data_IF_309916703714
#
_entry.id   IF_309916703714
#
_cell.length_a   1.000
_cell.length_b   1.000
_cell.length_c   1.000
_cell.angle_alpha   90.00
_cell.angle_beta   90.00
_cell.angle_gamma   90.00
#
_symmetry.space_group_name_H-M   'P 1'
#
loop_
_entity.id
_entity.type
_entity.pdbx_description
1 polymer ?
#
# COMPACT_ATOMS: atom_id res chain seq x y z
N UNK A 1 -9.20 -11.11 -22.53
CA UNK A 1 -9.72 -9.79 -21.55
C UNK A 1 -8.88 -9.43 -21.71
N UNK A 2 -8.50 -7.70 -21.52
CA UNK A 2 -8.20 -6.35 -22.38
C UNK A 2 -6.25 -7.15 -21.36
N UNK A 3 -5.72 -6.34 -22.65
CA UNK A 3 -4.05 -6.38 -22.39
C UNK A 3 -3.44 -5.51 -21.59
N UNK A 4 -2.82 -5.37 -20.27
CA UNK A 4 -2.70 -4.82 -19.37
C UNK A 4 -1.82 -4.01 -20.30
N UNK A 5 -1.60 -2.51 -20.00
CA UNK A 5 -1.40 -1.48 -20.46
C UNK A 5 -0.50 0.03 -19.95
N UNK A 6 -0.72 -0.51 -18.59
CA UNK A 6 -0.87 1.06 -17.53
C UNK A 6 -0.37 0.13 -16.10
N UNK A 7 0.63 0.84 -15.41
CA UNK A 7 0.68 0.60 -13.92
C UNK A 7 -1.01 0.21 -13.19
N UNK A 8 -1.90 1.77 -13.70
CA UNK A 8 -3.00 1.32 -12.50
C UNK A 8 -3.72 -0.26 -12.95
N UNK A 9 -3.82 -0.26 -14.30
CA UNK A 9 -4.52 -1.79 -14.86
C UNK A 9 -3.68 -2.73 -14.28
N UNK A 10 -2.64 -2.66 -13.98
CA UNK A 10 -1.78 -3.95 -13.53
C UNK A 10 -1.80 -4.38 -11.66
N UNK A 11 -2.39 -3.31 -11.23
CA UNK A 11 -2.63 -3.23 -10.08
C UNK A 11 -4.29 -3.81 -9.62
N UNK A 12 -5.09 -3.04 -10.63
CA UNK A 12 -6.19 -3.91 -10.96
C UNK A 12 -6.18 -5.52 -10.63
N UNK A 13 -5.32 -5.76 -12.10
CA UNK A 13 -5.27 -7.39 -12.37
C UNK A 13 -4.24 -8.01 -10.72
N UNK A 14 -3.73 -7.48 -10.17
CA UNK A 14 -2.74 -8.14 -8.90
C UNK A 14 -4.29 -8.12 -7.71
N UNK A 15 -5.06 -6.98 -7.47
CA UNK A 15 -6.52 -7.58 -6.85
C UNK A 15 -7.08 -8.19 -7.02
N UNK A 16 -7.49 -8.27 -8.48
CA UNK A 16 -8.27 -9.54 -8.62
C UNK A 16 -7.40 -10.62 -8.74
N UNK A 17 -6.26 -10.77 -8.62
CA UNK A 17 -5.67 -11.89 -8.70
C UNK A 17 -5.32 -13.01 -6.97
N UNK A 18 -5.26 -11.64 -5.99
CA UNK A 18 -5.49 -12.00 -4.86
C UNK A 18 -6.93 -12.11 -4.38
N UNK A 19 -8.07 -11.52 -5.32
CA UNK A 19 -9.48 -12.29 -4.32
C UNK A 19 -9.39 -13.65 -5.17
N UNK A 20 -9.01 -14.30 -6.32
CA UNK A 20 -8.72 -15.54 -6.43
C UNK A 20 -8.10 -16.39 -5.87
N UNK A 21 -6.75 -16.07 -5.13
CA UNK A 21 -6.13 -16.74 -4.24
C UNK A 21 -6.51 -16.55 -2.54
N UNK A 22 -7.87 -16.19 -2.60
CA UNK A 22 -8.89 -16.42 -1.30
C UNK A 22 -8.65 -14.95 -0.57
N UNK A 23 -8.33 -13.97 -0.95
CA UNK A 23 -8.16 -12.76 -0.59
C UNK A 23 -9.48 -11.75 -0.85
N UNK A 24 -10.47 -12.07 -0.72
CA UNK A 24 -11.77 -11.55 -1.14
C UNK A 24 -12.34 -10.43 -0.98
N UNK A 25 -11.16 -9.67 0.41
CA UNK A 25 -11.52 -8.23 0.52
C UNK A 25 -10.25 -6.82 -0.54
N UNK A 26 -9.30 -8.11 -0.92
CA UNK A 26 -8.31 -7.35 -2.01
C UNK A 26 -9.06 -6.39 -2.65
N UNK A 27 -8.42 -5.05 -2.41
CA UNK A 27 -8.54 -3.81 -2.96
C UNK A 27 -7.50 -2.99 -3.47
N UNK A 28 -7.12 -2.49 -4.49
CA UNK A 28 -5.99 -1.43 -5.28
C UNK A 28 -6.06 -0.40 -4.86
N UNK A 29 -5.13 0.11 -4.31
CA UNK A 29 -5.40 1.61 -3.92
C UNK A 29 -5.02 2.29 -5.10
N UNK A 30 -4.50 2.27 -6.22
CA UNK A 30 -4.49 3.30 -7.26
C UNK A 30 -3.58 4.49 -6.93
N UNK A 31 -2.39 4.52 -7.05
CA UNK A 31 -1.94 5.91 -7.10
C UNK A 31 -0.40 6.40 -6.38
N UNK A 32 0.48 4.72 -6.35
CA UNK A 32 1.15 5.08 -5.99
C UNK A 32 2.15 6.19 -4.95
N UNK A 33 1.06 6.55 -3.80
CA UNK A 33 1.77 7.23 -2.66
C UNK A 33 1.87 6.85 -1.77
N UNK A 34 1.52 5.45 -1.54
CA UNK A 34 1.61 5.24 -0.14
C UNK A 34 2.26 4.06 -0.08
N UNK A 35 3.66 4.93 0.50
CA UNK A 35 5.10 3.80 0.83
C UNK A 35 5.21 2.41 0.42
N UNK A 36 4.58 2.36 -1.31
CA UNK A 36 5.19 0.73 -1.24
C UNK A 36 4.01 -0.47 -1.15
N UNK A 37 2.79 0.10 -0.95
CA UNK A 37 1.55 -1.04 -1.25
C UNK A 37 0.79 -0.28 -1.96
N UNK A 38 0.57 -1.20 -3.17
CA UNK A 38 -0.37 -1.13 -4.33
C UNK A 38 -1.74 -1.50 -3.97
N UNK A 39 -2.24 -2.55 -3.66
CA UNK A 39 -3.04 -3.80 -3.06
C UNK A 39 -2.91 -4.18 -1.59
N UNK A 40 -4.37 -3.88 -1.19
CA UNK A 40 -4.43 -3.88 0.22
C UNK A 40 -6.00 -4.80 0.64
N UNK A 41 -5.49 -5.90 1.33
CA UNK A 41 -6.58 -6.68 2.01
C UNK A 41 -6.35 -6.64 3.64
N UNK A 42 -7.40 -6.88 4.27
CA UNK A 42 -7.14 -7.33 5.95
C UNK A 42 -6.20 -8.62 6.18
N UNK A 43 -5.50 -9.18 5.54
CA UNK A 43 -4.60 -10.50 5.57
C UNK A 43 -3.41 -10.10 5.07
N UNK A 44 -3.78 -9.48 3.64
CA UNK A 44 -2.30 -9.45 2.52
C UNK A 44 -2.13 -7.95 2.18
N UNK A 45 -0.69 -7.44 2.21
CA UNK A 45 -0.23 -6.52 1.43
C UNK A 45 0.17 -7.19 -0.07
N UNK A 46 0.11 -6.26 -0.98
CA UNK A 46 0.83 -6.63 -2.59
C UNK A 46 1.16 -5.12 -2.71
N UNK A 47 2.49 -5.26 -3.49
CA UNK A 47 3.08 -4.53 -4.23
C UNK A 47 3.31 -5.01 -5.55
N UNK A 48 3.14 -3.79 -6.95
CA UNK A 48 3.39 -4.13 -8.17
C UNK A 48 4.54 -2.96 -9.21
N UNK A 49 5.43 -3.77 -9.58
CA UNK A 49 5.85 -3.65 -10.44
C UNK A 49 5.86 -3.54 -11.99
N UNK A 50 5.31 -2.99 -12.15
CA UNK A 50 4.85 -2.99 -14.29
C UNK A 50 5.98 -2.00 -14.90
N UNK A 51 6.60 -1.33 -14.83
CA UNK A 51 7.76 -0.44 -15.51
C UNK A 51 8.80 -0.68 -15.14
N UNK A 52 10.13 -0.94 -15.68
CA UNK A 52 11.38 -0.37 -15.72
C UNK A 52 11.85 -1.84 -15.77
N UNK A 53 13.05 -2.33 -15.06
CA UNK A 53 13.66 -3.45 -14.94
C UNK A 53 13.09 -4.38 -13.99
N UNK A 54 13.99 -5.94 -14.13
CA UNK A 54 13.61 -6.70 -13.35
C UNK A 54 13.25 -6.05 -11.14
N UNK A 55 12.69 -6.72 -10.41
CA UNK A 55 12.57 -6.64 -9.42
C UNK A 55 13.64 -6.79 -8.40
N UNK A 56 14.22 -6.47 -7.88
CA UNK A 56 15.37 -6.79 -7.14
C UNK A 56 15.23 -6.80 -5.78
N UNK A 57 15.96 -6.88 -4.50
CA UNK A 57 15.86 -7.18 -3.49
C UNK A 57 16.08 -5.68 -2.53
N UNK A 58 16.07 -4.58 -3.00
CA UNK A 58 15.33 -3.17 -2.36
C UNK A 58 14.25 -3.14 -2.88
N UNK A 59 13.95 -3.15 -3.91
CA UNK A 59 12.05 -3.98 -3.73
C UNK A 59 11.28 -4.50 -3.33
N UNK A 60 11.92 -5.80 -2.96
CA UNK A 60 11.23 -6.34 -1.37
C UNK A 60 11.32 -5.91 -0.23
N UNK A 61 12.99 -5.27 0.16
CA UNK A 61 12.28 -4.62 1.02
C UNK A 61 11.62 -3.74 1.07
N UNK A 62 11.28 -3.16 0.66
CA UNK A 62 10.70 -2.00 0.69
C UNK A 62 9.08 -2.01 1.12
N UNK A 63 8.79 -3.25 0.24
CA UNK A 63 7.52 -3.86 0.58
C UNK A 63 7.25 -4.18 2.27
N UNK A 64 8.15 -5.38 2.69
CA UNK A 64 8.63 -6.09 3.69
C UNK A 64 8.44 -4.79 5.07
N UNK A 65 8.95 -3.29 4.38
CA UNK A 65 9.35 -2.83 5.68
C UNK A 65 7.84 -1.33 5.50
N UNK A 66 7.26 -1.58 4.73
CA UNK A 66 5.64 -1.26 4.53
C UNK A 66 4.73 -1.34 5.30
N UNK A 67 5.22 -2.97 5.64
CA UNK A 67 3.85 -3.72 6.17
C UNK A 67 4.20 -3.09 7.59
N UNK A 68 5.38 -2.42 8.36
CA UNK A 68 5.36 -2.15 9.44
C UNK A 68 5.25 -3.09 10.77
N UNK A 69 4.24 -2.73 11.55
CA UNK A 69 4.28 -3.57 12.94
C UNK A 69 3.11 -5.15 12.36
N UNK A 70 2.72 -4.93 11.41
CA UNK A 70 1.49 -5.60 10.68
C UNK A 70 2.07 -6.95 10.90
N UNK A 71 2.91 -7.97 11.04
CA UNK A 71 3.77 -8.93 10.65
C UNK A 71 2.43 -10.25 10.34
N UNK A 72 1.32 -10.22 11.00
CA UNK A 72 0.07 -10.98 10.82
C UNK A 72 -0.22 -10.77 9.19
N UNK A 73 0.26 -10.31 8.08
CA UNK A 73 -0.20 -10.30 7.02
C UNK A 73 0.34 -10.81 6.00
N UNK A 74 0.68 -11.58 5.04
CA UNK A 74 0.74 -12.52 3.99
C UNK A 74 0.93 -10.83 3.35
N UNK A 75 2.39 -11.20 2.50
CA UNK A 75 3.26 -10.58 1.41
C UNK A 75 2.98 -10.92 0.04
N UNK A 76 2.86 -10.22 -0.90
CA UNK A 76 2.95 -10.42 -2.23
C UNK A 76 3.75 -9.65 -3.23
N UNK A 77 4.16 -10.00 -3.91
CA UNK A 77 5.12 -9.14 -5.26
C UNK A 77 4.65 -9.52 -6.26
N UNK A 78 4.19 -8.65 -7.47
CA UNK A 78 3.96 -8.68 -8.94
C UNK A 78 4.98 -7.86 -9.80
N UNK A 79 6.06 -8.22 -10.45
CA UNK A 79 6.69 -7.75 -11.08
C UNK A 79 6.42 -8.04 -13.01
N UNK A 80 6.34 -7.56 -13.47
CA UNK A 80 6.48 -7.48 -15.28
C UNK A 80 7.68 -8.14 -15.67
N UNK A 81 8.58 -7.72 -15.52
CA UNK A 81 9.72 -7.92 -15.98
C UNK A 81 10.76 -9.15 -14.92
N UNK A 82 10.18 -9.81 -14.12
CA UNK A 82 10.29 -10.55 -12.93
C UNK A 82 11.24 -10.16 -12.12
N UNK A 83 11.94 -11.34 -11.28
CA UNK A 83 12.98 -10.82 -10.10
C UNK A 83 14.20 -10.96 -10.67
N UNK A 84 14.99 -10.63 -9.55
CA UNK A 84 16.77 -10.87 -9.68
C UNK A 84 16.92 -12.37 -8.90
N UNK A 85 18.26 -13.17 -9.10
CA UNK A 85 18.11 -14.24 -8.31
C UNK A 85 18.61 -13.58 -6.29
N UNK A 86 18.94 -12.46 -6.35
CA UNK A 86 18.78 -12.10 -5.00
C UNK A 86 17.50 -11.72 -4.28
N UNK A 87 17.01 -11.14 -5.24
CA UNK A 87 15.29 -11.06 -4.81
C UNK A 87 14.47 -11.72 -4.14
N UNK A 88 14.56 -13.42 -5.16
CA UNK A 88 14.25 -14.40 -4.98
C UNK A 88 14.26 -15.03 -3.42
N UNK A 89 15.70 -15.14 -3.44
CA UNK A 89 16.39 -15.45 -2.16
C UNK A 89 16.04 -14.74 -1.37
N UNK A 90 15.86 -13.18 -0.85
CA UNK A 90 15.25 -12.95 0.53
C UNK A 90 14.17 -13.05 -0.06
N UNK A 91 13.18 -12.80 -0.72
CA UNK A 91 11.26 -13.41 -0.65
C UNK A 91 11.52 -14.90 0.25
N UNK A 92 12.23 -15.98 -0.11
CA UNK A 92 12.00 -16.69 0.12
C UNK A 92 12.64 -17.33 2.18
N UNK A 93 13.55 -16.21 2.54
CA UNK A 93 14.06 -16.00 3.93
C UNK A 93 12.63 -15.22 4.42
N UNK A 94 12.31 -14.07 3.82
CA UNK A 94 11.19 -13.60 4.55
C UNK A 94 9.32 -14.20 3.96
N UNK A 95 9.28 -15.27 3.28
CA UNK A 95 8.01 -15.67 2.57
C UNK A 95 7.38 -14.68 1.95
N UNK A 96 7.88 -14.18 1.37
CA UNK A 96 7.36 -13.20 0.05
C UNK A 96 6.54 -14.06 -0.67
N UNK A 97 5.80 -13.83 -1.15
CA UNK A 97 5.15 -14.41 -2.15
C UNK A 97 5.57 -13.71 -3.60
N UNK A 98 6.21 -14.56 -4.38
CA UNK A 98 6.55 -13.95 -5.93
C UNK A 98 4.89 -14.30 -6.76
N UNK A 99 5.09 -13.32 -7.62
CA UNK A 99 4.28 -13.48 -8.95
C UNK A 99 4.75 -12.49 -9.98
N UNK A 100 4.96 -13.40 -11.28
CA UNK A 100 5.08 -12.53 -12.58
C UNK A 100 4.00 -12.01 -12.82
N UNK A 101 4.20 -10.69 -13.82
CA UNK A 101 2.76 -9.47 -14.29
C UNK A 101 2.92 -9.92 -15.39
N UNK A 102 1.72 -11.00 -16.28
CA UNK A 102 2.33 -10.72 -17.77
C UNK A 102 0.83 -9.84 -18.36
N UNK A 103 1.13 -9.34 -19.70
CA UNK A 103 0.25 -8.91 -20.49
C UNK A 103 -1.21 -9.08 -20.62
N UNK A 104 -1.37 -10.38 -20.49
CA UNK A 104 -2.79 -11.22 -20.62
C UNK A 104 -3.45 -11.12 -19.66
N UNK A 105 -2.74 -10.67 -18.36
CA UNK A 105 -3.27 -10.96 -17.14
C UNK A 105 -2.75 -12.09 -16.36
N UNK A 106 -2.15 -13.18 -16.75
CA UNK A 106 -1.86 -13.80 -16.16
C UNK A 106 -1.00 -13.72 -14.94
N UNK A 107 -0.71 -14.22 -13.91
CA UNK A 107 -0.06 -14.49 -12.81
C UNK A 107 0.90 -15.42 -12.34
N UNK A 108 1.75 -16.36 -13.31
CA UNK A 108 2.35 -17.37 -12.69
C UNK A 108 3.23 -17.19 -11.81
N UNK A 109 3.10 -18.22 -10.87
CA UNK A 109 4.03 -17.84 -9.27
C UNK A 109 5.36 -17.68 -9.93
N UNK A 110 6.37 -17.30 -8.95
CA UNK A 110 7.87 -17.70 -8.91
C UNK A 110 8.59 -17.97 -7.63
N UNK A 111 9.39 -19.05 -7.77
CA UNK A 111 9.72 -19.67 -6.57
C UNK A 111 9.16 -20.15 -5.48
N UNK A 112 9.40 -20.82 -4.20
CA UNK A 112 8.77 -22.12 -3.49
C UNK A 112 7.48 -21.54 -2.62
N UNK A 113 7.32 -20.18 -2.34
CA UNK A 113 6.05 -19.65 -1.65
C UNK A 113 5.08 -19.72 -2.53
N UNK A 114 4.81 -18.83 -3.66
CA UNK A 114 3.55 -18.30 -4.57
C UNK A 114 3.02 -19.84 -4.79
N UNK A 115 3.52 -21.01 -5.36
CA UNK A 115 2.57 -21.94 -4.94
C UNK A 115 2.54 -22.55 -4.01
N UNK A 116 2.94 -22.89 -2.67
CA UNK A 116 2.05 -23.27 -1.50
C UNK A 116 0.76 -22.21 -1.16
N UNK A 117 1.40 -21.11 -1.41
CA UNK A 117 0.18 -20.10 -0.86
C UNK A 117 -0.96 -20.28 -2.22
N UNK A 118 -0.94 -20.62 -3.36
CA UNK A 118 -1.96 -21.08 -4.62
C UNK A 118 -2.29 -22.40 -3.68
N UNK A 119 -1.55 -23.31 -3.42
CA UNK A 119 -2.11 -25.03 -3.39
C UNK A 119 -2.83 -24.51 -1.42
N UNK A 120 -2.36 -23.88 -0.87
CA UNK A 120 -3.36 -23.84 0.62
C UNK A 120 -4.92 -22.94 -0.04
N UNK A 121 -4.96 -22.00 -0.87
CA UNK A 121 -6.04 -21.23 -1.46
C UNK A 121 -6.74 -22.32 -1.87
N UNK A 122 -6.24 -23.35 -3.37
CA UNK A 122 -7.22 -24.52 -3.86
C UNK A 122 -7.88 -25.71 -2.54
N UNK A 123 -7.11 -26.25 -1.77
CA UNK A 123 -7.31 -26.95 -0.37
C UNK A 123 -8.78 -25.78 0.07
N UNK A 124 -8.43 -24.83 0.48
CA UNK A 124 -9.45 -24.13 0.91
C UNK A 124 -10.87 -23.88 0.06
N UNK A 125 -10.60 -23.44 -1.07
CA UNK A 125 -11.81 -23.68 -1.86
C UNK A 125 -12.76 -25.02 -2.07
N UNK A 126 -11.52 -26.21 -2.16
CA UNK A 126 -12.15 -27.36 -2.55
C UNK A 126 -13.19 -28.28 -1.38
N UNK A 127 -12.21 -26.98 0.26
CA UNK A 127 -13.26 -27.63 1.38
C UNK A 127 -14.20 -27.33 1.46
N UNK A 128 -14.69 -25.84 0.99
CA UNK A 128 -15.52 -24.96 0.83
C UNK A 128 -16.93 -25.77 0.05
N UNK A 129 -16.07 -26.06 -1.15
CA UNK A 129 -17.23 -27.15 -2.51
C UNK A 129 -17.70 -28.27 -1.69
N UNK A 130 -16.83 -28.93 -0.98
CA UNK A 130 -17.34 -30.64 -0.42
C UNK A 130 -18.18 -30.37 0.56
N UNK A 131 -18.00 -29.27 1.55
CA UNK A 131 -19.62 -29.29 2.62
C UNK A 131 -20.93 -29.57 2.28
N UNK A 132 -21.66 -30.30 2.67
CA UNK A 132 -22.98 -29.92 2.73
C UNK A 132 -23.63 -28.22 2.39
N UNK A 133 -24.22 -28.03 1.66
CA UNK A 133 -24.76 -26.92 1.67
C UNK A 133 -25.78 -26.50 2.91
N UNK A 134 -24.78 -25.90 4.28
CA UNK A 134 -25.92 -25.58 5.02
C UNK A 134 -25.14 -23.62 4.73
N UNK A 135 -26.41 -23.01 3.37
CA UNK A 135 -26.30 -21.65 3.68
C UNK A 135 -25.49 -20.96 4.74
N UNK A 136 -24.40 -20.20 4.87
CA UNK A 136 -24.16 -19.43 6.13
C UNK A 136 -25.55 -18.91 6.94
N UNK A 137 -25.99 -18.79 7.77
CA UNK A 137 -27.03 -17.73 8.10
C UNK A 137 -26.53 -16.49 8.27
N UNK A 138 -27.13 -15.37 7.65
CA UNK A 138 -26.17 -14.07 7.61
C UNK A 138 -25.75 -13.50 8.79
N UNK A 139 -24.19 -14.27 9.17
CA UNK A 139 -23.57 -14.06 10.44
C UNK A 139 -23.24 -12.60 10.38
N UNK A 140 -24.17 -11.84 11.70
CA UNK A 140 -24.65 -10.66 11.86
C UNK A 140 -22.60 -9.67 11.98
N UNK A 141 -22.41 -9.39 11.20
CA UNK A 141 -21.27 -8.74 11.31
C UNK A 141 -20.71 -8.02 12.10
N UNK A 142 -19.88 -8.86 13.12
CA UNK A 142 -19.28 -8.80 14.30
C UNK A 142 -19.33 -7.16 14.75
N UNK A 143 -20.26 -6.28 15.39
CA UNK A 143 -20.20 -4.87 16.04
C UNK A 143 -18.68 -4.16 16.15
N UNK A 144 -18.19 -5.16 16.62
CA UNK A 144 -16.56 -4.53 16.69
C UNK A 144 -15.80 -4.25 15.33
N UNK A 145 -16.05 -4.87 13.99
CA UNK A 145 -15.55 -4.66 12.99
C UNK A 145 -15.97 -3.28 12.25
N UNK A 146 -17.24 -2.98 12.16
CA UNK A 146 -17.64 -1.52 11.80
C UNK A 146 -17.56 -0.29 12.35
N UNK A 147 -17.52 -0.75 14.10
CA UNK A 147 -17.17 0.41 14.77
C UNK A 147 -15.16 0.82 14.42
N UNK A 148 -14.21 -0.36 14.63
CA UNK A 148 -13.29 0.20 13.95
C UNK A 148 -13.05 0.38 12.62
N UNK A 149 -13.47 0.07 11.77
CA UNK A 149 -13.92 0.44 10.16
C UNK A 149 -14.02 2.06 10.05
N UNK A 150 -15.05 2.35 10.99
CA UNK A 150 -15.55 3.70 11.43
C UNK A 150 -15.04 4.83 11.59
N UNK A 151 -14.18 4.21 12.84
CA UNK A 151 -12.83 4.92 13.33
C UNK A 151 -11.97 5.10 12.67
N UNK A 152 -11.35 3.94 12.01
CA UNK A 152 -10.26 4.17 10.86
C UNK A 152 -10.29 5.10 9.97
N UNK A 153 -11.80 5.23 9.39
CA UNK A 153 -11.76 6.08 8.16
C UNK A 153 -11.97 7.30 8.80
N UNK A 154 -12.79 7.50 9.81
CA UNK A 154 -12.28 9.02 10.35
C UNK A 154 -11.72 9.50 10.80
N UNK A 155 -10.42 8.69 11.49
CA UNK A 155 -8.55 8.92 11.55
C UNK A 155 -7.95 9.25 9.93
N UNK A 156 -8.16 8.10 9.17
CA UNK A 156 -7.53 8.42 8.05
C UNK A 156 -8.45 9.96 6.69
N UNK A 157 -9.36 9.94 7.42
CA UNK A 157 -10.02 11.25 6.65
C UNK A 157 -9.91 12.45 7.50
N UNK A 158 -9.64 12.47 8.84
CA UNK A 158 -9.58 13.57 9.39
C UNK A 158 -7.90 13.91 9.35
N UNK A 159 -6.80 12.66 9.17
CA UNK A 159 -5.60 12.79 8.20
C UNK A 159 -4.98 13.62 7.28
N UNK A 160 -5.99 12.49 6.25
CA UNK A 160 -6.07 13.26 4.79
C UNK A 160 -6.62 15.05 5.01
N UNK A 161 -7.94 15.18 5.57
CA UNK A 161 -8.07 16.84 5.55
C UNK A 161 -7.29 17.68 6.30
N UNK A 162 -6.29 17.70 7.60
CA UNK A 162 -5.67 18.07 8.18
C UNK A 162 -4.36 18.08 7.82
N UNK A 163 -3.89 17.23 6.97
CA UNK A 163 -2.15 16.76 6.45
C UNK A 163 -1.42 18.57 6.72
N UNK A 164 -2.69 19.47 5.95
CA UNK A 164 -2.19 20.69 5.71
C UNK A 164 -1.81 22.07 7.03
N UNK A 165 -2.71 21.13 8.25
CA UNK A 165 -2.50 21.80 9.78
C UNK A 165 -0.81 21.19 9.90
N UNK A 166 -0.99 20.02 9.98
CA UNK A 166 0.26 19.26 10.19
C UNK A 166 1.35 19.71 9.82
N UNK A 167 1.72 19.97 8.46
CA UNK A 167 2.87 21.03 8.04
C UNK A 167 2.91 22.04 8.36
N UNK A 168 1.73 23.17 9.03
CA UNK A 168 2.21 24.13 9.41
C UNK A 168 2.65 24.07 10.62
N UNK A 169 2.27 23.09 11.77
CA UNK A 169 2.83 23.16 13.06
C UNK A 169 4.27 22.99 13.03
N UNK A 170 4.72 21.21 11.92
CA UNK A 170 5.90 21.13 11.93
C UNK A 170 6.83 22.32 11.69
N UNK A 171 6.35 23.04 10.40
CA UNK A 171 7.10 24.43 10.06
C UNK A 171 7.14 25.10 10.96
N UNK A 172 6.65 25.50 12.53
CA UNK A 172 6.02 26.15 13.15
C UNK A 172 7.55 25.24 14.55
N UNK A 173 7.67 24.41 14.65
CA UNK A 173 8.39 23.93 15.25
C UNK A 173 9.72 23.83 14.98
N UNK A 174 10.13 24.08 13.76
CA UNK A 174 11.29 24.06 12.76
C UNK A 174 11.65 25.28 13.03
N UNK A 175 10.97 26.25 13.11
CA UNK A 175 11.07 27.64 13.04
C UNK A 175 11.72 28.19 14.94
N UNK A 176 10.82 27.22 15.91
CA UNK A 176 11.49 27.54 17.04
C UNK A 176 12.67 26.51 17.43
N UNK A 177 13.21 25.39 16.68
CA UNK A 177 14.48 25.03 17.25
C UNK A 177 15.60 25.26 16.04
N UNK A 178 15.28 25.41 14.76
CA UNK A 178 16.54 25.90 13.41
C UNK A 178 17.30 26.64 14.27
N UNK A 179 16.57 27.53 14.91
CA UNK A 179 17.99 29.07 15.42
C UNK A 179 18.61 29.20 16.05
N UNK A 180 18.66 27.60 16.93
CA UNK A 180 19.08 26.84 18.24
C UNK A 180 20.56 25.76 18.18
N UNK A 181 20.11 25.23 17.06
CA UNK A 181 20.82 23.75 16.46
C UNK A 181 22.13 24.25 16.69
N UNK A 182 23.04 23.53 17.15
CA UNK A 182 24.57 23.42 16.50
C UNK A 182 24.90 23.25 15.40
N UNK A 183 24.21 23.03 14.70
CA UNK A 183 24.73 22.58 12.76
C UNK A 183 24.86 23.21 12.16
N UNK A 184 25.01 23.53 11.04
CA UNK A 184 26.07 24.27 10.20
C UNK A 184 24.95 25.55 9.88
N UNK A 185 25.38 26.63 10.45
CA UNK A 185 24.65 28.05 9.53
C UNK A 185 24.19 28.04 8.30
N UNK A 186 24.91 27.54 7.61
CA UNK A 186 23.89 27.68 5.82
C UNK A 186 22.61 26.88 5.89
N UNK A 187 22.53 25.54 6.70
CA UNK A 187 21.28 24.93 6.60
C UNK A 187 20.45 25.56 7.94
N UNK A 188 20.59 26.02 8.83
CA UNK A 188 19.78 26.84 9.79
C UNK A 188 19.60 28.14 8.92
N UNK A 189 19.84 28.65 8.24
CA UNK A 189 19.07 29.87 7.43
C UNK A 189 18.69 29.85 6.53
N UNK A 190 18.48 28.91 5.44
CA UNK A 190 17.67 28.48 4.65
C UNK A 190 16.52 27.07 5.24
N UNK A 191 16.93 26.42 6.07
CA UNK A 191 15.56 25.80 6.67
C UNK A 191 14.28 27.05 7.55
N UNK A 192 15.12 27.98 8.07
CA UNK A 192 14.02 28.84 8.53
C UNK A 192 13.72 29.57 6.98
N UNK A 193 14.24 30.12 6.21
CA UNK A 193 13.62 30.91 5.25
C UNK A 193 12.74 30.07 4.65
N UNK A 194 12.86 28.72 4.08
CA UNK A 194 11.91 27.98 3.44
C UNK A 194 11.04 28.03 4.14
N UNK A 195 11.04 27.59 5.63
CA UNK A 195 9.75 27.97 6.63
C UNK A 195 8.99 29.10 6.83
N UNK A 196 9.46 30.44 6.48
CA UNK A 196 8.84 31.45 6.51
C UNK A 196 7.80 31.52 5.13
N UNK A 197 8.40 31.32 4.42
CA UNK A 197 7.86 31.32 3.06
C UNK A 197 6.67 29.85 2.77
N UNK A 198 7.23 29.32 3.02
CA UNK A 198 5.99 27.70 3.55
C UNK A 198 4.82 28.00 3.88
N UNK A 199 5.07 28.78 4.99
CA UNK A 199 3.76 29.06 6.28
C UNK A 199 2.52 29.53 5.60
N UNK A 200 2.72 30.71 5.09
CA UNK A 200 2.06 31.86 4.14
C UNK A 200 1.55 31.04 3.16
N UNK A 201 2.29 30.36 2.01
CA UNK A 201 1.80 29.76 0.97
C UNK A 201 1.02 28.23 1.35
N UNK A 202 1.04 27.99 2.34
CA UNK A 202 0.02 26.49 2.83
C UNK A 202 -0.85 27.37 3.38
N UNK A 203 -0.81 28.31 3.76
CA UNK A 203 -2.19 28.72 4.71
C UNK A 203 -2.85 29.60 3.41
N UNK A 204 -2.44 30.04 2.19
CA UNK A 204 -2.71 30.70 1.18
C UNK A 204 -3.99 29.25 0.49
N UNK A 205 -2.79 28.81 0.43
CA UNK A 205 -3.82 27.32 -0.47
C UNK A 205 -4.42 26.94 -0.21
N UNK A 206 -4.86 26.83 1.50
CA UNK A 206 -5.60 26.15 2.54
C UNK A 206 -6.94 27.27 2.37
N UNK A 207 -7.36 28.73 1.97
CA UNK A 207 -7.89 29.64 2.19
C UNK A 207 -8.72 29.70 0.56
N UNK A 208 -7.45 29.63 -0.66
CA UNK A 208 -8.37 29.30 -2.30
C UNK A 208 -9.11 28.17 -2.37
N UNK A 209 -8.65 26.70 -1.56
CA UNK A 209 -9.57 25.50 -1.52
C UNK A 209 -11.09 25.76 -0.64
N UNK A 210 -11.01 26.71 0.43
CA UNK A 210 -12.88 26.65 0.35
C UNK A 210 -13.14 27.41 0.03
N UNK A 211 -12.91 28.76 -1.07
CA UNK A 211 -13.79 29.27 -1.89
C UNK A 211 -14.11 28.90 -3.43
N UNK A 212 -14.03 27.49 -3.24
CA UNK A 212 -14.66 26.60 -4.08
C UNK A 212 -15.96 25.52 -3.94
N UNK A 213 -17.09 26.55 -3.96
CA UNK A 213 -18.63 25.63 -3.44
C UNK A 213 -18.82 25.38 -4.84
N UNK A 214 -19.45 24.09 -5.16
CA UNK A 214 -19.32 23.30 -6.11
C UNK A 214 -19.94 23.73 -7.12
N UNK A 215 -19.17 23.42 -8.62
CA UNK A 215 -20.05 23.79 -10.28
C UNK A 215 -19.53 22.24 -10.04
#
# INVERSE_FOLDING_TARGET
MARIRTAAEAEVNAAEQMQRLGYHDATALLGGVDGGIDVYSARAYAQVKWRGGRADRADLQNLYGARGTSSGRDLLYFAAAGYTDDAVEYAEALGIALFRCEADGETPPVGSHAPKLITAARHSAVAVASAPSQAPAPGKASPVLSVARTVWARVAAFLGAHWRLISAIVCTLVLLIAPFGEGDVGLRVFATIASVVGAPVFWLLYLQHRQVPGR
#
